data_IF_069132900837
#
_entry.id   IF_069132900837
#
_cell.length_a   1.000
_cell.length_b   1.000
_cell.length_c   1.000
_cell.angle_alpha   90.00
_cell.angle_beta   90.00
_cell.angle_gamma   90.00
#
_symmetry.space_group_name_H-M   'P 1'
#
loop_
_entity.id
_entity.type
_entity.pdbx_description
1 polymer ?
#
# COMPACT_ATOMS: atom_id res chain seq x y z
N UNK A 1 15.57 16.79 -3.18
CA UNK A 1 15.08 15.62 -3.52
C UNK A 1 15.24 15.53 -4.41
N UNK A 2 16.22 14.60 -5.63
CA UNK A 2 16.58 14.39 -6.49
C UNK A 2 15.55 13.54 -7.50
N UNK A 3 14.91 13.43 -8.64
CA UNK A 3 14.07 12.64 -9.22
C UNK A 3 14.67 11.16 -8.61
N UNK A 4 15.33 10.52 -9.27
CA UNK A 4 15.89 9.08 -8.52
C UNK A 4 15.51 8.87 -6.95
N UNK A 5 15.80 9.90 -5.73
CA UNK A 5 15.31 9.80 -4.46
C UNK A 5 13.51 9.93 -4.46
N UNK A 6 13.58 10.74 -5.39
CA UNK A 6 11.53 10.52 -5.75
C UNK A 6 10.81 9.79 -5.61
N UNK A 7 11.72 8.92 -6.99
CA UNK A 7 11.15 7.23 -7.42
C UNK A 7 11.24 6.37 -6.63
N UNK A 8 12.62 6.39 -5.54
CA UNK A 8 12.61 5.21 -4.94
C UNK A 8 11.71 5.42 -3.71
N UNK A 9 11.62 6.68 -2.97
CA UNK A 9 10.51 6.91 -2.02
C UNK A 9 9.06 6.44 -2.62
N UNK A 10 8.57 6.91 -3.94
CA UNK A 10 7.35 6.51 -4.09
C UNK A 10 7.28 4.80 -3.96
N UNK A 11 8.84 3.74 -4.66
CA UNK A 11 8.57 2.81 -4.67
C UNK A 11 8.52 1.66 -3.41
N UNK A 12 9.21 2.75 -2.11
CA UNK A 12 9.41 2.37 -0.86
C UNK A 12 7.57 1.89 -0.24
N UNK A 13 6.95 3.12 -0.57
CA UNK A 13 6.29 3.36 -0.06
C UNK A 13 4.64 2.66 -0.63
N UNK A 14 4.96 2.14 -1.74
CA UNK A 14 4.21 1.45 -2.59
C UNK A 14 4.29 -0.26 -2.01
N UNK A 15 5.59 -0.28 -1.82
CA UNK A 15 6.12 -1.79 -1.57
C UNK A 15 5.26 -1.86 -0.15
N UNK A 16 5.60 -0.90 0.95
CA UNK A 16 4.74 -1.03 2.40
C UNK A 16 3.16 -1.23 1.99
N UNK A 17 2.97 -0.57 1.05
CA UNK A 17 1.42 -0.62 0.96
C UNK A 17 0.54 -1.82 0.83
N UNK A 18 1.83 -2.90 -0.07
CA UNK A 18 1.28 -4.05 -0.63
C UNK A 18 1.38 -5.20 0.36
N UNK A 19 2.74 -4.98 1.18
CA UNK A 19 3.36 -5.69 2.41
C UNK A 19 1.43 -5.64 3.22
N UNK A 20 1.40 -4.82 3.78
CA UNK A 20 -0.10 -4.41 4.60
C UNK A 20 -1.69 -5.18 3.84
N UNK A 21 -1.57 -4.68 2.36
CA UNK A 21 -2.26 -5.80 2.06
C UNK A 21 -2.18 -7.38 2.28
N UNK A 22 -1.17 -7.81 2.17
CA UNK A 22 -0.89 -9.08 2.42
C UNK A 22 -1.07 -9.78 3.97
N UNK A 23 -0.75 -8.52 4.88
CA UNK A 23 -0.71 -9.09 6.07
C UNK A 23 -2.45 -8.70 6.63
N UNK A 24 -2.70 -7.91 5.86
CA UNK A 24 -4.08 -7.86 6.17
C UNK A 24 -5.24 -9.45 5.39
N UNK A 25 -4.79 -9.94 4.60
CA UNK A 25 -5.17 -11.16 4.07
C UNK A 25 -5.10 -12.48 5.08
N UNK A 26 -3.81 -12.45 5.88
CA UNK A 26 -3.49 -13.21 6.45
C UNK A 26 -3.84 -13.25 8.00
N UNK A 27 -4.17 -11.41 8.55
CA UNK A 27 -5.07 -11.75 10.31
C UNK A 27 -6.58 -11.81 9.38
N UNK A 28 -7.01 -11.39 8.29
CA UNK A 28 -8.42 -12.73 8.15
C UNK A 28 -8.42 -13.99 8.79
N UNK A 29 -7.37 -14.41 7.82
CA UNK A 29 -7.40 -15.97 8.14
C UNK A 29 -7.24 -16.37 9.26
N UNK A 30 -6.61 -15.61 9.92
CA UNK A 30 -6.40 -15.87 11.51
C UNK A 30 -7.48 -15.74 12.11
N UNK A 31 -8.57 -14.69 11.70
CA UNK A 31 -9.89 -13.90 12.45
C UNK A 31 -9.43 -13.25 13.39
N UNK A 32 -8.41 -12.40 13.32
CA UNK A 32 -7.77 -11.66 13.92
C UNK A 32 -8.38 -9.99 13.39
N UNK A 33 -9.74 -9.71 13.76
CA UNK A 33 -10.41 -8.73 13.52
C UNK A 33 -9.65 -7.38 13.91
N UNK A 34 -9.09 -7.25 14.85
CA UNK A 34 -8.25 -6.17 15.65
C UNK A 34 -7.21 -5.73 14.42
N UNK A 35 -6.39 -6.70 14.15
CA UNK A 35 -5.24 -6.82 13.09
C UNK A 35 -5.78 -6.40 11.51
N UNK A 36 -6.56 -7.04 11.40
CA UNK A 36 -6.90 -6.25 9.98
C UNK A 36 -7.87 -4.80 9.65
N UNK A 37 -7.97 -4.59 10.83
CA UNK A 37 -8.76 -2.95 10.91
C UNK A 37 -7.36 -2.01 11.05
N UNK A 38 -6.46 -2.49 11.81
CA UNK A 38 -5.13 -1.72 11.98
C UNK A 38 -4.35 -1.33 10.71
N UNK A 39 -4.20 -2.67 10.36
CA UNK A 39 -3.57 -2.99 9.32
C UNK A 39 -4.11 -2.37 7.48
N UNK A 40 -5.52 -2.69 7.46
CA UNK A 40 -6.24 -1.73 6.78
C UNK A 40 -6.02 -0.49 6.48
N UNK A 41 -6.23 0.57 7.95
CA UNK A 41 -5.91 1.83 8.12
C UNK A 41 -4.32 2.23 7.95
N UNK A 42 -3.62 1.44 8.17
CA UNK A 42 -2.29 1.91 7.82
C UNK A 42 -1.75 2.11 6.11
N UNK A 43 -2.49 1.02 5.75
CA UNK A 43 -2.39 0.99 4.06
C UNK A 43 -3.09 2.12 3.91
N UNK A 44 -4.31 2.29 3.82
CA UNK A 44 -5.22 3.91 3.53
C UNK A 44 -3.96 5.03 3.67
N UNK A 45 -3.52 4.71 5.03
CA UNK A 45 -2.55 6.26 5.02
C UNK A 45 -1.47 6.39 4.07
N UNK A 46 -0.61 4.62 3.88
CA UNK A 46 0.40 4.99 2.60
C UNK A 46 -0.27 5.28 1.68
N UNK A 47 -1.56 4.99 0.88
CA UNK A 47 -1.76 5.57 -0.10
C UNK A 47 -2.29 6.87 -0.52
N UNK A 48 -2.66 7.46 0.55
CA UNK A 48 -3.02 8.90 0.67
C UNK A 48 -1.68 9.91 1.05
N UNK A 49 -0.63 9.32 1.41
CA UNK A 49 0.73 9.78 1.14
C UNK A 49 1.32 9.60 -0.20
N UNK A 50 0.91 8.65 -0.84
CA UNK A 50 1.62 8.73 -2.28
C UNK A 50 0.51 9.56 -3.15
N UNK A 51 -0.61 9.50 -2.48
CA UNK A 51 -1.59 10.48 -3.52
C UNK A 51 -1.24 11.94 -3.40
N UNK A 52 -0.57 12.08 -2.26
CA UNK A 52 -0.44 14.01 -1.66
C UNK A 52 1.20 13.90 -2.19
N UNK A 53 2.10 13.58 -2.07
CA UNK A 53 3.37 13.56 -2.86
C UNK A 53 3.84 13.03 -4.42
N UNK A 54 2.88 12.25 -4.91
CA UNK A 54 2.48 12.11 -6.15
C UNK A 54 1.74 11.92 -7.05
N UNK A 55 0.95 13.92 -7.00
CA UNK A 55 0.05 13.82 -7.41
C UNK A 55 -0.90 12.85 -8.83
N UNK A 56 0.69 12.40 -9.69
CA UNK A 56 0.46 12.04 -11.00
C UNK A 56 0.37 10.67 -10.86
N UNK A 57 -0.25 10.31 -10.30
CA UNK A 57 -0.65 8.76 -9.49
C UNK A 57 -1.99 9.18 -9.46
N UNK A 58 -3.20 8.59 -10.47
CA UNK A 58 -4.52 9.06 -9.48
C UNK A 58 -4.40 7.68 -8.54
N UNK A 59 -5.55 8.06 -7.81
CA UNK A 59 -5.86 7.02 -6.60
C UNK A 59 -6.89 5.86 -7.83
N UNK A 60 -7.31 5.45 -9.13
CA UNK A 60 -7.41 4.13 -9.38
C UNK A 60 -6.63 3.85 -9.93
N UNK A 61 -5.57 4.47 -10.20
CA UNK A 61 -3.88 3.33 -10.81
C UNK A 61 -3.31 2.91 -9.30
N UNK A 62 -3.50 3.47 -8.14
CA UNK A 62 -2.53 2.83 -6.84
C UNK A 62 -3.56 2.17 -6.45
N UNK A 63 -4.63 2.09 -6.74
CA UNK A 63 -6.10 1.11 -5.63
C UNK A 63 -5.65 -0.41 -7.19
N UNK A 64 -5.77 -0.14 -8.10
CA UNK A 64 -5.33 -1.40 -9.27
C UNK A 64 -3.86 -1.93 -8.74
N UNK A 65 -2.72 -1.50 -8.60
CA UNK A 65 -1.62 -1.54 -8.64
C UNK A 65 -1.54 -2.35 -6.79
N UNK A 66 -1.93 -1.99 -6.16
CA UNK A 66 -2.62 -2.48 -4.51
C UNK A 66 -3.25 -4.27 -5.16
N UNK A 67 -4.38 -3.86 -5.57
CA UNK A 67 -5.86 -4.65 -6.13
C UNK A 67 -5.06 -5.90 -6.80
N UNK A 68 -3.89 -6.00 -7.70
CA UNK A 68 -2.86 -7.11 -8.28
C UNK A 68 -2.04 -7.62 -7.38
N UNK A 69 -3.01 -8.44 -6.41
CA UNK A 69 -2.26 -9.85 -5.74
C UNK A 69 -2.42 -10.79 -6.26
N UNK A 70 -1.82 -11.03 -7.54
CA UNK A 70 -2.09 -12.52 -7.92
C UNK A 70 -0.19 -12.46 -8.02
N UNK A 71 0.57 -11.66 -7.53
CA UNK A 71 2.26 -12.16 -7.51
C UNK A 71 2.23 -12.91 -5.99
N UNK A 72 2.61 -14.49 -6.15
CA UNK A 72 3.72 -15.21 -5.40
C UNK A 72 4.62 -14.34 -4.41
N UNK A 73 4.20 -13.44 -3.37
CA UNK A 73 5.34 -13.05 -2.86
C UNK A 73 5.98 -14.27 -1.72
#
# INVERSE_FOLDING_TARGET
>A
MTDFERQERQGEILALAKMMQYAGGVASELNASQAVFLIKAAQAALLSLLETEFPMLSGEHLNELVGDAHGHC
#
